data_IF_265813626330
#
_entry.id   IF_265813626330
#
_cell.length_a   1.000
_cell.length_b   1.000
_cell.length_c   1.000
_cell.angle_alpha   90.00
_cell.angle_beta   90.00
_cell.angle_gamma   90.00
#
_symmetry.space_group_name_H-M   'P 1'
#
loop_
_entity.id
_entity.type
_entity.pdbx_description
1 polymer ?
#
# COMPACT_ATOMS: atom_id res chain seq x y z
N UNK A 1 16.51 -42.80 20.44
CA UNK A 1 15.32 -41.49 20.24
C UNK A 1 15.78 -40.45 19.27
N UNK A 2 15.50 -40.38 18.44
CA UNK A 2 15.95 -39.07 17.27
C UNK A 2 14.71 -38.27 17.22
N UNK A 3 14.04 -37.32 17.80
CA UNK A 3 12.96 -36.74 17.16
C UNK A 3 13.60 -35.34 17.31
N UNK A 4 13.89 -34.72 15.93
CA UNK A 4 14.44 -33.23 15.13
C UNK A 4 13.66 -32.31 15.77
N UNK A 5 14.37 -31.31 15.87
CA UNK A 5 14.87 -29.95 15.72
C UNK A 5 13.49 -28.90 15.74
N UNK A 6 12.93 -27.80 16.32
CA UNK A 6 11.89 -26.42 15.41
C UNK A 6 12.77 -25.60 15.40
N UNK A 7 13.31 -25.22 14.76
CA UNK A 7 14.17 -23.92 14.37
C UNK A 7 14.12 -22.51 14.89
N UNK A 8 15.70 -22.38 15.14
CA UNK A 8 15.89 -20.92 15.72
C UNK A 8 15.27 -19.63 14.92
N UNK A 9 14.13 -19.29 15.25
CA UNK A 9 14.25 -17.71 14.36
C UNK A 9 14.99 -16.40 15.30
N UNK A 10 15.60 -15.70 14.42
CA UNK A 10 16.18 -14.31 14.87
C UNK A 10 15.77 -14.39 16.12
N UNK A 11 16.17 -14.17 17.71
CA UNK A 11 15.67 -13.81 18.48
C UNK A 11 15.45 -12.12 18.59
N UNK A 12 15.67 -11.86 17.58
CA UNK A 12 15.76 -9.70 17.19
C UNK A 12 16.10 -9.80 15.83
N UNK A 13 15.23 -9.24 14.85
CA UNK A 13 15.04 -8.92 13.66
C UNK A 13 15.57 -7.42 13.67
N UNK A 14 16.60 -7.01 12.63
CA UNK A 14 16.35 -5.61 12.54
C UNK A 14 16.25 -5.67 10.76
N UNK A 15 15.42 -4.29 10.61
CA UNK A 15 14.91 -3.74 8.97
C UNK A 15 15.74 -2.79 8.82
N UNK A 16 16.59 -2.51 7.55
CA UNK A 16 17.41 -1.75 7.18
C UNK A 16 16.21 -0.64 5.79
N UNK A 17 16.14 0.35 5.81
CA UNK A 17 15.11 1.54 5.57
C UNK A 17 15.12 1.24 3.90
N UNK A 18 16.47 0.58 3.19
CA UNK A 18 16.52 -0.18 2.07
C UNK A 18 15.51 -0.63 1.69
N UNK A 19 14.65 -1.68 2.49
CA UNK A 19 13.47 -1.97 2.58
C UNK A 19 12.51 -1.74 1.76
N UNK A 20 12.41 -0.51 1.74
CA UNK A 20 11.04 -0.12 1.06
C UNK A 20 11.72 -0.02 -0.34
N UNK A 21 12.50 0.64 -1.08
CA UNK A 21 13.27 0.33 -2.16
C UNK A 21 12.90 -1.24 -2.82
N UNK A 22 14.10 -2.05 -2.11
CA UNK A 22 13.61 -3.69 -2.01
C UNK A 22 12.17 -3.94 -2.59
N UNK A 23 11.11 -3.96 -1.46
CA UNK A 23 10.02 -4.07 -1.59
C UNK A 23 8.79 -3.19 -3.11
N UNK A 24 9.62 -2.14 -2.88
CA UNK A 24 8.84 -1.39 -4.08
C UNK A 24 9.26 -1.53 -5.65
N UNK A 25 10.47 -2.29 -5.43
CA UNK A 25 10.59 -2.22 -7.03
C UNK A 25 10.25 -3.98 -7.75
N UNK A 26 10.20 -4.69 -5.73
CA UNK A 26 9.91 -6.40 -6.25
C UNK A 26 8.06 -6.11 -6.67
N UNK A 27 8.04 -5.84 -6.13
CA UNK A 27 6.05 -5.64 -5.98
C UNK A 27 5.74 -4.60 -7.16
N UNK A 28 6.31 -3.80 -7.88
CA UNK A 28 5.88 -3.13 -9.08
C UNK A 28 7.24 -2.76 -9.73
N UNK A 29 7.17 -3.17 -10.93
CA UNK A 29 8.06 -2.70 -12.09
C UNK A 29 7.21 -2.70 -12.97
N UNK A 30 5.88 -2.15 -13.15
CA UNK A 30 4.97 -1.54 -14.26
C UNK A 30 4.20 -0.11 -13.61
N UNK A 31 3.94 0.88 -14.42
CA UNK A 31 3.98 2.31 -13.60
C UNK A 31 2.35 2.40 -13.94
N UNK A 32 1.42 1.68 -14.99
CA UNK A 32 -0.14 1.17 -14.63
C UNK A 32 -0.12 0.52 -13.51
N UNK A 33 0.53 -0.34 -13.19
CA UNK A 33 0.08 -0.87 -12.05
C UNK A 33 0.17 -0.64 -10.28
N UNK A 34 0.96 0.57 -10.36
CA UNK A 34 0.93 1.78 -9.55
C UNK A 34 -0.06 2.18 -9.17
N UNK A 35 -0.53 3.15 -10.66
CA UNK A 35 -1.99 3.40 -10.87
C UNK A 35 -3.37 2.81 -10.36
N UNK A 36 -3.03 1.23 -10.57
CA UNK A 36 -4.32 0.90 -10.50
C UNK A 36 -3.98 0.76 -8.58
N UNK A 37 -2.99 0.42 -8.15
CA UNK A 37 -2.95 0.38 -6.40
C UNK A 37 -3.44 1.64 -5.73
N UNK A 38 -3.54 2.63 -6.72
CA UNK A 38 -3.66 3.90 -5.80
C UNK A 38 -5.19 3.82 -5.99
N UNK A 39 -5.83 3.68 -7.50
CA UNK A 39 -7.21 4.00 -7.67
C UNK A 39 -8.09 2.71 -6.53
N UNK A 40 -7.19 1.34 -6.98
CA UNK A 40 -7.83 0.26 -5.34
C UNK A 40 -8.17 0.49 -4.73
N UNK A 41 -7.27 2.00 -3.61
CA UNK A 41 -6.84 2.33 -2.52
C UNK A 41 -7.97 3.33 -2.20
N UNK A 42 -8.37 4.40 -2.97
CA UNK A 42 -9.85 5.22 -3.24
C UNK A 42 -11.06 4.32 -3.30
N UNK A 43 -10.78 3.21 -3.75
CA UNK A 43 -12.11 2.17 -3.78
C UNK A 43 -12.22 2.01 -2.26
N UNK A 44 -11.58 1.45 -1.79
CA UNK A 44 -11.41 0.94 -0.28
C UNK A 44 -11.75 2.23 0.45
N UNK A 45 -11.52 3.47 0.70
CA UNK A 45 -11.60 4.81 1.01
C UNK A 45 -13.49 5.05 0.53
N UNK A 46 -14.16 3.91 0.09
CA UNK A 46 -15.41 4.71 -0.33
C UNK A 46 -15.39 5.69 -1.43
N UNK A 47 -14.34 6.09 -1.98
CA UNK A 47 -14.34 7.15 -3.68
C UNK A 47 -15.29 6.87 -4.54
N UNK A 48 -15.91 8.20 -4.81
CA UNK A 48 -17.05 7.61 -6.02
C UNK A 48 -16.86 8.10 -7.32
N UNK A 49 -15.39 9.17 -6.94
CA UNK A 49 -14.46 9.81 -8.31
C UNK A 49 -12.88 9.95 -7.90
N UNK A 50 -12.04 9.06 -9.10
CA UNK A 50 -10.88 9.19 -8.96
C UNK A 50 -10.68 10.01 -10.03
N UNK A 51 -9.77 11.11 -9.90
CA UNK A 51 -9.19 11.71 -10.95
C UNK A 51 -7.74 11.75 -11.54
N UNK A 52 -7.57 11.36 -12.46
CA UNK A 52 -5.95 10.89 -12.82
C UNK A 52 -5.56 12.06 -13.77
N UNK A 53 -4.67 13.47 -13.43
CA UNK A 53 -3.78 13.85 -14.45
C UNK A 53 -2.97 14.41 -14.13
N UNK A 54 -2.46 13.66 -15.73
CA UNK A 54 -1.05 13.95 -16.19
C UNK A 54 -0.62 15.38 -17.10
N UNK A 55 0.37 15.71 -16.19
CA UNK A 55 1.13 16.70 -16.88
C UNK A 55 2.42 16.43 -17.53
N UNK A 56 3.01 16.48 -18.42
CA UNK A 56 3.62 15.80 -19.18
C UNK A 56 5.28 16.98 -19.64
N UNK A 57 4.65 18.05 -19.13
CA UNK A 57 5.54 19.70 -19.07
C UNK A 57 6.17 19.49 -18.00
N UNK A 58 5.28 19.14 -16.49
CA UNK A 58 5.57 18.96 -14.93
C UNK A 58 6.36 17.55 -14.83
N UNK A 59 6.60 16.56 -15.70
CA UNK A 59 6.81 14.91 -15.63
C UNK A 59 5.80 14.67 -14.20
N UNK A 60 4.34 15.18 -13.74
CA UNK A 60 4.24 14.94 -12.70
C UNK A 60 2.67 14.09 -13.03
N UNK A 61 2.33 12.95 -12.23
CA UNK A 61 0.44 12.10 -12.61
C UNK A 61 0.39 12.46 -11.55
N UNK A 62 -1.14 13.10 -10.97
CA UNK A 62 -1.57 13.56 -9.75
C UNK A 62 -2.83 12.25 -9.84
N UNK A 63 -3.33 11.88 -8.91
CA UNK A 63 -4.39 10.79 -8.78
C UNK A 63 -4.65 11.38 -7.09
N UNK A 64 -6.34 11.71 -7.43
CA UNK A 64 -7.03 12.81 -6.54
C UNK A 64 -8.74 11.82 -6.14
N UNK A 65 -8.82 11.74 -5.22
CA UNK A 65 -9.78 11.08 -5.18
C UNK A 65 -10.94 11.62 -3.47
N UNK A 66 -12.27 11.47 -3.65
CA UNK A 66 -13.11 12.12 -3.02
C UNK A 66 -13.73 10.99 -2.22
N UNK A 67 -12.97 10.45 -1.40
CA UNK A 67 -13.20 8.96 -0.41
C UNK A 67 -13.21 9.80 0.91
N UNK A 68 -13.07 9.18 1.71
CA UNK A 68 -13.36 8.96 3.29
C UNK A 68 -11.71 9.59 3.71
N UNK A 69 -10.79 9.76 3.01
CA UNK A 69 -9.82 10.87 3.79
C UNK A 69 -9.06 9.68 5.15
N UNK A 70 -8.12 10.09 5.20
CA UNK A 70 -7.44 9.73 6.28
C UNK A 70 -7.37 11.23 7.39
N UNK A 71 -7.47 10.29 8.74
CA UNK A 71 -6.85 11.06 9.84
C UNK A 71 -5.18 10.95 10.22
N UNK A 72 -4.72 11.59 10.83
CA UNK A 72 -3.46 11.63 10.83
C UNK A 72 -2.98 9.83 11.43
N UNK A 73 -3.62 9.83 12.59
CA UNK A 73 -3.03 8.50 12.86
C UNK A 73 -3.90 7.21 12.16
N UNK A 74 -4.45 7.66 10.99
CA UNK A 74 -4.78 6.73 10.29
C UNK A 74 -3.29 6.55 9.00
N UNK A 75 -3.16 8.02 9.01
CA UNK A 75 -2.18 7.79 8.38
C UNK A 75 -0.60 7.35 8.39
N UNK A 76 -0.16 7.67 9.81
CA UNK A 76 0.87 7.10 10.33
C UNK A 76 0.96 5.55 10.33
N UNK A 77 -0.29 4.99 10.56
CA UNK A 77 -1.02 3.20 10.53
C UNK A 77 -0.86 3.09 9.18
N UNK A 78 -0.97 3.92 8.00
CA UNK A 78 -1.00 3.58 6.69
C UNK A 78 0.40 3.18 6.13
N UNK A 79 1.74 4.26 6.61
CA UNK A 79 2.80 4.17 6.10
C UNK A 79 3.43 2.81 7.30
N UNK A 80 3.12 2.08 8.27
CA UNK A 80 3.75 1.03 8.47
C UNK A 80 3.32 -0.17 7.57
N UNK A 81 4.36 -0.46 7.38
CA UNK A 81 4.95 -1.66 6.42
C UNK A 81 4.70 -3.04 7.08
N UNK A 82 4.03 -3.83 6.59
CA UNK A 82 3.81 -4.73 7.15
C UNK A 82 2.83 -4.95 8.92
N UNK A 83 2.17 -3.99 8.79
CA UNK A 83 1.33 -3.55 10.16
C UNK A 83 0.38 -4.02 10.05
N UNK A 84 -0.72 -4.12 11.55
CA UNK A 84 -1.79 -4.99 11.58
C UNK A 84 -2.59 -4.41 10.63
N UNK A 85 -3.00 -4.41 9.69
CA UNK A 85 -4.83 -4.18 8.61
C UNK A 85 -5.58 -4.87 9.10
N UNK A 86 -6.77 -4.27 9.01
CA UNK A 86 -8.00 -4.98 9.16
C UNK A 86 -7.96 -5.80 7.67
N UNK A 87 -7.38 -7.16 7.64
CA UNK A 87 -7.41 -8.11 6.55
C UNK A 87 -8.46 -8.54 6.05
N UNK A 88 -9.13 -7.80 5.14
CA UNK A 88 -10.69 -8.08 4.34
C UNK A 88 -11.33 -7.15 5.38
N UNK A 89 -12.54 -6.74 4.60
CA UNK A 89 -13.49 -5.80 5.11
C UNK A 89 -14.61 -5.04 4.13
N UNK A 90 -15.45 -4.42 4.64
CA UNK A 90 -16.61 -3.87 4.29
C UNK A 90 -16.19 -2.93 4.36
N UNK A 91 -16.36 -1.99 3.79
CA UNK A 91 -16.03 -0.27 3.63
C UNK A 91 -17.21 0.43 4.50
N UNK A 92 -16.60 1.24 4.91
CA UNK A 92 -17.75 1.70 6.03
C UNK A 92 -19.38 2.29 5.02
N UNK A 93 -19.38 3.12 4.42
CA UNK A 93 -19.90 4.28 3.65
C UNK A 93 -20.82 3.05 2.84
N UNK A 94 -20.57 2.42 1.66
CA UNK A 94 -21.00 2.03 0.53
C UNK A 94 -20.62 0.26 0.78
N UNK A 95 -20.56 -0.20 1.86
CA UNK A 95 -20.02 -1.61 2.13
C UNK A 95 -20.10 -2.32 1.21
N UNK A 96 -18.93 -2.17 0.59
CA UNK A 96 -17.97 -2.54 -0.47
C UNK A 96 -16.97 -3.76 0.10
N UNK A 97 -17.21 -4.81 -0.68
CA UNK A 97 -15.82 -5.64 -0.28
C UNK A 97 -14.46 -5.23 -0.79
N UNK A 98 -13.82 -4.60 0.39
CA UNK A 98 -12.21 -4.34 -0.13
C UNK A 98 -11.33 -5.09 -0.83
N UNK A 99 -10.73 -4.25 -1.65
CA UNK A 99 -9.82 -4.98 -3.15
C UNK A 99 -8.18 -5.13 -2.17
N UNK A 100 -8.08 -4.13 -1.01
CA UNK A 100 -6.49 -4.27 -0.22
C UNK A 100 -6.58 -5.25 0.71
N UNK A 101 -5.69 -5.67 0.77
CA UNK A 101 -5.07 -7.21 1.45
C UNK A 101 -4.02 -7.09 2.05
N UNK A 102 -3.17 -6.23 2.10
CA UNK A 102 -1.38 -6.57 2.33
C UNK A 102 -0.87 -5.36 3.01
N UNK A 103 -2.08 -4.22 2.41
CA UNK A 103 -1.16 -3.01 3.48
C UNK A 103 -0.52 -1.88 2.85
N UNK A 104 0.57 -2.71 1.75
CA UNK A 104 1.86 -2.01 1.00
C UNK A 104 1.51 -1.34 -0.38
N UNK A 105 0.51 -1.25 -0.70
CA UNK A 105 0.14 -0.46 -2.25
C UNK A 105 0.91 1.01 -2.27
N UNK A 106 0.81 1.40 -0.78
CA UNK A 106 1.48 2.92 -1.15
C UNK A 106 2.74 2.43 -1.14
N UNK A 107 3.69 1.56 -1.32
CA UNK A 107 5.33 1.61 -2.13
C UNK A 107 4.91 1.39 -3.27
N UNK A 108 3.68 1.48 -3.91
CA UNK A 108 3.93 1.14 -5.62
C UNK A 108 4.27 2.50 -6.39
N UNK A 109 4.29 3.99 -5.84
CA UNK A 109 4.58 5.10 -6.24
C UNK A 109 6.06 5.55 -6.65
N UNK A 110 6.43 4.84 -5.42
CA UNK A 110 8.12 5.27 -4.93
C UNK A 110 9.08 4.76 -6.12
N UNK A 111 8.54 3.99 -6.77
CA UNK A 111 10.01 3.71 -8.03
C UNK A 111 9.68 4.70 -9.41
N UNK A 112 8.86 5.45 -8.76
CA UNK A 112 8.18 6.12 -10.29
C UNK A 112 8.50 7.72 -9.87
N UNK A 113 8.60 8.19 -8.63
CA UNK A 113 8.27 9.46 -7.65
C UNK A 113 9.79 9.71 -6.97
N UNK A 114 10.45 10.88 -7.38
CA UNK A 114 11.45 11.56 -6.89
C UNK A 114 11.29 12.46 -5.87
#
# INVERSE_FOLDING_TARGET
MVTQSASGWPKKITVDRKIVNLLSRSLYADFPRAIREAVSNSYDGDATVVSITVDLKKKEVTVEDNGNGMSIEQFDKYLEIAGEKLIGGISEKFRRKRIGRFGVGFLSCFPFCE
#
